data_IF_540399178705
#
_entry.id   IF_540399178705
#
_cell.length_a   1.000
_cell.length_b   1.000
_cell.length_c   1.000
_cell.angle_alpha   90.00
_cell.angle_beta   90.00
_cell.angle_gamma   90.00
#
_symmetry.space_group_name_H-M   'P 1'
#
loop_
_entity.id
_entity.type
_entity.pdbx_description
1 polymer ?
#
# COMPACT_ATOMS: atom_id res chain seq x y z
N UNK A 1 -21.47 0.22 -21.56
CA UNK A 1 -21.19 -1.04 -22.52
C UNK A 1 -19.99 -2.13 -22.22
N UNK A 2 -20.78 -3.16 -21.98
CA UNK A 2 -19.87 -4.49 -21.66
C UNK A 2 -18.73 -4.69 -22.56
N UNK A 3 -17.38 -4.54 -21.96
CA UNK A 3 -16.50 -5.25 -23.12
C UNK A 3 -15.95 -6.64 -22.66
N UNK A 4 -16.66 -7.33 -22.36
CA UNK A 4 -16.62 -9.32 -22.28
C UNK A 4 -17.49 -9.56 -23.30
N UNK A 5 -18.59 -8.66 -24.05
CA UNK A 5 -19.41 -8.76 -24.87
C UNK A 5 -18.79 -8.36 -26.91
N UNK A 6 -17.10 -8.32 -26.69
CA UNK A 6 -16.59 -7.81 -27.80
C UNK A 6 -15.53 -8.39 -27.64
N UNK A 7 -14.62 -8.58 -28.98
CA UNK A 7 -13.08 -9.10 -29.34
C UNK A 7 -12.58 -8.33 -30.21
N UNK A 8 -11.04 -7.92 -29.95
CA UNK A 8 -10.39 -7.54 -30.47
C UNK A 8 -9.88 -7.94 -32.09
N UNK A 9 -9.79 -6.84 -32.84
CA UNK A 9 -9.53 -7.06 -34.28
C UNK A 9 -7.72 -6.91 -34.54
N UNK A 10 -7.34 -6.93 -35.17
CA UNK A 10 -6.00 -7.18 -35.70
C UNK A 10 -5.07 -5.69 -35.66
N UNK A 11 -6.11 -4.47 -35.35
CA UNK A 11 -6.07 -3.23 -35.89
C UNK A 11 -6.59 -2.74 -34.02
N UNK A 12 -4.98 -2.60 -33.22
CA UNK A 12 -4.97 -2.14 -32.19
C UNK A 12 -6.42 -0.82 -31.27
N UNK A 13 -7.06 -0.97 -30.74
CA UNK A 13 -7.95 -0.04 -29.98
C UNK A 13 -9.72 -0.08 -30.75
N UNK A 14 -8.90 -1.06 -32.29
CA UNK A 14 -11.05 -1.86 -32.97
C UNK A 14 -11.36 -2.89 -32.35
N UNK A 15 -12.55 -3.04 -32.22
CA UNK A 15 -13.48 -4.28 -30.91
C UNK A 15 -14.28 -4.02 -31.98
N UNK A 16 -14.61 -5.39 -32.58
CA UNK A 16 -16.34 -6.38 -33.25
C UNK A 16 -17.04 -6.80 -31.99
N UNK A 17 -18.42 -6.59 -32.12
CA UNK A 17 -19.60 -7.31 -30.86
C UNK A 17 -19.10 -8.54 -31.37
N UNK A 18 -18.88 -10.16 -30.29
CA UNK A 18 -19.23 -11.28 -30.58
C UNK A 18 -20.33 -11.79 -31.13
N UNK A 19 -21.21 -11.33 -30.77
CA UNK A 19 -22.53 -11.32 -31.49
C UNK A 19 -23.09 -10.98 -32.29
N UNK A 20 -23.95 -11.21 -33.40
CA UNK A 20 -24.31 -10.53 -34.58
C UNK A 20 -25.85 -10.30 -34.52
N UNK A 21 -25.72 -8.68 -34.82
CA UNK A 21 -27.59 -8.75 -35.14
C UNK A 21 -28.06 -9.15 -36.16
N UNK A 22 -29.42 -10.02 -35.88
CA UNK A 22 -30.04 -10.39 -37.06
C UNK A 22 -29.82 -9.81 -38.34
N UNK A 23 -30.34 -8.14 -38.42
CA UNK A 23 -30.63 -6.93 -39.19
C UNK A 23 -29.34 -6.20 -39.72
N UNK A 24 -28.76 -6.09 -38.33
CA UNK A 24 -27.36 -4.89 -38.32
C UNK A 24 -25.89 -5.23 -39.09
N UNK A 25 -25.97 -7.13 -38.21
CA UNK A 25 -24.43 -7.97 -38.41
C UNK A 25 -23.50 -7.03 -37.02
N UNK A 26 -22.76 -7.80 -37.30
CA UNK A 26 -21.32 -7.34 -36.07
C UNK A 26 -21.21 -5.64 -36.02
N UNK A 27 -21.12 -5.50 -34.82
CA UNK A 27 -20.77 -3.92 -34.31
C UNK A 27 -19.13 -3.64 -34.38
N UNK A 28 -18.93 -2.40 -34.82
CA UNK A 28 -17.61 -2.13 -34.47
C UNK A 28 -17.69 -0.92 -33.49
N UNK A 29 -16.45 -1.02 -32.78
CA UNK A 29 -16.10 0.12 -31.69
C UNK A 29 -14.75 0.67 -31.65
N UNK A 30 -14.32 1.50 -31.73
CA UNK A 30 -13.05 2.38 -31.45
C UNK A 30 -13.19 2.16 -29.88
N UNK A 31 -12.12 2.18 -29.03
CA UNK A 31 -11.42 1.87 -27.78
C UNK A 31 -10.58 2.44 -27.47
N UNK A 32 -9.90 3.46 -27.12
CA UNK A 32 -8.60 4.14 -27.08
C UNK A 32 -8.48 5.17 -25.87
N UNK A 33 -7.11 5.92 -25.74
CA UNK A 33 -6.63 7.22 -24.89
C UNK A 33 -5.94 7.84 -25.45
N UNK A 34 -6.65 8.89 -24.89
CA UNK A 34 -5.90 10.47 -25.64
C UNK A 34 -5.64 11.45 -24.52
N UNK A 35 -4.63 11.90 -23.94
CA UNK A 35 -4.25 12.82 -23.25
C UNK A 35 -5.17 12.47 -21.63
N UNK A 36 -4.44 11.23 -21.69
CA UNK A 36 -5.48 10.87 -20.16
C UNK A 36 -7.03 10.79 -19.71
N UNK A 37 -7.78 10.81 -21.22
CA UNK A 37 -8.72 10.63 -21.59
C UNK A 37 -9.26 9.33 -21.70
N UNK A 38 -10.34 8.60 -21.81
CA UNK A 38 -10.67 7.41 -22.41
C UNK A 38 -11.94 7.98 -23.39
N UNK A 39 -11.70 7.43 -24.66
CA UNK A 39 -12.87 7.34 -25.55
C UNK A 39 -13.22 6.14 -25.93
N UNK A 40 -14.61 6.17 -25.82
CA UNK A 40 -15.10 5.33 -26.33
C UNK A 40 -16.18 5.28 -27.70
N UNK A 41 -16.23 4.76 -29.10
CA UNK A 41 -17.14 5.22 -29.88
C UNK A 41 -17.92 4.29 -31.02
N UNK A 42 -18.78 3.73 -31.14
CA UNK A 42 -19.15 3.40 -32.14
C UNK A 42 -19.24 3.96 -33.18
N UNK A 43 -18.49 2.54 -34.10
CA UNK A 43 -18.20 3.46 -35.63
C UNK A 43 -19.37 3.38 -36.52
N UNK A 44 -19.55 1.86 -36.32
CA UNK A 44 -21.27 1.06 -37.49
C UNK A 44 -21.41 -0.31 -37.35
N UNK A 45 -21.82 -0.42 -38.10
CA UNK A 45 -22.03 -2.11 -38.40
C UNK A 45 -21.92 -2.35 -39.81
N UNK A 46 -21.67 -4.37 -39.63
CA UNK A 46 -21.26 -4.91 -40.57
C UNK A 46 -21.91 -4.67 -41.70
N UNK A 47 -23.22 -5.14 -41.90
CA UNK A 47 -23.80 -4.78 -42.47
C UNK A 47 -24.38 -3.94 -43.02
N UNK A 48 -24.80 -3.00 -42.44
CA UNK A 48 -25.85 -1.49 -43.19
C UNK A 48 -24.76 -0.58 -43.13
N UNK A 49 -23.88 -0.68 -42.67
CA UNK A 49 -22.41 0.54 -42.94
C UNK A 49 -21.45 -0.46 -43.88
N UNK A 50 -22.03 -1.12 -44.36
CA UNK A 50 -20.67 -2.15 -44.97
C UNK A 50 -19.30 -2.11 -44.20
N UNK A 51 -19.59 -2.30 -43.25
CA UNK A 51 -17.92 -2.21 -42.72
C UNK A 51 -16.98 -3.27 -42.55
N UNK A 52 -15.76 -3.42 -42.61
CA UNK A 52 -15.38 -4.65 -42.23
C UNK A 52 -13.74 -3.76 -41.49
N UNK A 53 -12.78 -4.75 -41.05
CA UNK A 53 -11.53 -4.55 -40.47
C UNK A 53 -10.86 -3.22 -40.88
N UNK A 54 -10.53 -3.00 -42.17
CA UNK A 54 -9.78 -2.15 -42.52
C UNK A 54 -10.60 -0.57 -42.95
N UNK A 55 -11.92 -0.83 -43.28
CA UNK A 55 -12.90 0.52 -43.37
C UNK A 55 -13.32 1.02 -41.63
N UNK A 56 -13.22 -0.08 -40.71
CA UNK A 56 -13.60 0.74 -39.69
C UNK A 56 -12.18 0.69 -39.06
N UNK A 57 -11.11 0.69 -39.55
CA UNK A 57 -10.35 1.51 -38.58
C UNK A 57 -9.72 2.38 -39.29
N UNK A 58 -9.83 3.12 -40.44
CA UNK A 58 -9.97 4.03 -41.05
C UNK A 58 -10.95 5.37 -40.70
N UNK A 59 -12.25 4.77 -39.90
CA UNK A 59 -13.57 5.51 -39.23
C UNK A 59 -12.83 5.75 -37.53
N UNK A 60 -11.64 4.80 -37.56
CA UNK A 60 -10.88 5.26 -36.39
C UNK A 60 -9.91 6.05 -36.34
N UNK A 61 -9.18 5.92 -37.05
CA UNK A 61 -7.99 6.91 -37.35
C UNK A 61 -8.80 8.44 -37.62
N UNK A 62 -9.47 8.94 -38.51
CA UNK A 62 -10.71 9.69 -38.86
C UNK A 62 -11.12 10.62 -37.34
N UNK A 63 -11.64 9.74 -36.91
CA UNK A 63 -12.24 10.30 -34.91
C UNK A 63 -11.07 10.55 -34.26
N UNK A 64 -9.67 9.87 -33.92
CA UNK A 64 -9.00 10.24 -33.42
C UNK A 64 -8.08 12.50 -33.75
N UNK A 65 -8.37 12.04 -34.81
CA UNK A 65 -7.72 12.98 -35.69
C UNK A 65 -8.59 14.12 -35.20
N UNK A 66 -9.98 13.94 -35.49
CA UNK A 66 -10.80 14.58 -35.05
C UNK A 66 -10.75 15.33 -33.97
N UNK A 67 -10.36 14.04 -32.79
CA UNK A 67 -10.12 14.46 -31.34
C UNK A 67 -8.90 15.61 -31.03
N UNK A 68 -7.72 15.14 -31.82
CA UNK A 68 -6.53 16.01 -31.89
C UNK A 68 -6.26 16.98 -32.41
N UNK A 69 -7.22 18.00 -33.51
CA UNK A 69 -7.82 19.16 -33.76
C UNK A 69 -8.30 19.93 -32.29
N UNK A 70 -9.51 18.99 -32.24
CA UNK A 70 -10.32 19.58 -31.16
C UNK A 70 -8.86 20.39 -30.26
N UNK A 71 -7.86 19.62 -29.38
CA UNK A 71 -6.99 19.95 -28.77
C UNK A 71 -6.07 20.79 -28.81
N UNK A 72 -5.95 20.61 -30.67
CA UNK A 72 -4.68 22.17 -30.94
C UNK A 72 -5.92 23.09 -31.13
N UNK A 73 -6.96 22.87 -31.58
CA UNK A 73 -7.35 24.70 -30.99
C UNK A 73 -7.54 24.98 -29.92
N UNK A 74 -7.77 24.23 -28.94
CA UNK A 74 -7.60 24.41 -27.18
C UNK A 74 -6.08 24.92 -26.95
N UNK A 75 -4.68 24.26 -27.91
CA UNK A 75 -3.42 24.87 -27.31
C UNK A 75 -3.13 25.91 -28.00
N UNK A 76 -3.92 26.31 -29.03
CA UNK A 76 -3.19 27.48 -29.73
C UNK A 76 -3.37 28.73 -28.64
N UNK A 77 -4.26 28.85 -27.76
CA UNK A 77 -4.58 29.56 -26.79
C UNK A 77 -3.48 29.90 -25.58
N UNK A 78 -2.40 29.12 -25.79
CA UNK A 78 -1.42 28.81 -24.21
C UNK A 78 0.13 28.61 -25.03
N UNK A 79 0.22 28.96 -25.96
CA UNK A 79 1.91 29.02 -26.62
C UNK A 79 2.78 29.94 -26.98
N UNK A 80 3.44 30.66 -26.14
CA UNK A 80 4.07 31.40 -26.42
C UNK A 80 5.32 31.23 -25.67
N UNK A 81 6.66 30.53 -26.74
CA UNK A 81 7.68 30.29 -26.61
C UNK A 81 8.52 29.81 -25.45
N UNK A 82 8.92 28.64 -25.66
CA UNK A 82 10.32 28.27 -24.55
C UNK A 82 11.78 28.50 -25.30
N UNK A 83 12.95 29.05 -24.81
CA UNK A 83 13.84 28.91 -25.40
C UNK A 83 14.90 27.85 -24.54
N UNK A 84 16.14 27.51 -26.02
CA UNK A 84 16.79 26.21 -25.38
C UNK A 84 17.70 26.21 -24.40
N UNK A 85 17.87 24.82 -23.41
CA UNK A 85 18.85 24.44 -22.48
C UNK A 85 19.64 24.38 -22.97
N UNK A 86 20.82 25.39 -22.71
CA UNK A 86 22.09 24.73 -22.62
C UNK A 86 22.88 24.66 -21.02
N UNK A 87 23.81 23.28 -20.61
CA UNK A 87 24.72 23.52 -20.32
C UNK A 87 24.60 23.73 -18.30
N UNK A 88 24.87 22.94 -17.45
CA UNK A 88 24.96 23.14 -15.78
C UNK A 88 25.72 22.38 -15.40
N UNK A 89 26.86 22.51 -15.24
CA UNK A 89 27.89 22.29 -14.43
C UNK A 89 28.65 23.87 -14.07
N UNK A 90 27.94 24.35 -12.75
CA UNK A 90 28.80 25.65 -11.89
C UNK A 90 28.30 25.43 -10.68
N UNK A 91 29.04 25.50 -9.80
CA UNK A 91 28.98 26.14 -8.50
C UNK A 91 28.20 25.36 -7.41
N UNK A 92 28.46 25.31 -6.40
CA UNK A 92 27.87 24.82 -5.21
C UNK A 92 27.21 26.17 -4.29
N UNK A 93 27.40 27.43 -4.40
CA UNK A 93 26.78 28.73 -3.80
C UNK A 93 25.76 29.31 -4.33
N UNK A 94 24.98 28.80 -4.93
CA UNK A 94 23.74 29.31 -5.64
C UNK A 94 22.61 28.41 -5.46
N UNK A 95 22.66 27.31 -4.63
CA UNK A 95 21.42 26.68 -4.15
C UNK A 95 20.09 27.55 -4.22
N UNK A 96 20.19 28.67 -3.57
CA UNK A 96 19.22 29.56 -3.16
C UNK A 96 18.15 29.89 -4.45
N UNK A 97 19.61 30.43 -5.60
CA UNK A 97 18.39 31.13 -6.88
C UNK A 97 18.02 29.91 -7.83
N UNK A 98 18.86 29.09 -7.97
CA UNK A 98 18.40 27.48 -8.52
C UNK A 98 17.48 27.18 -7.78
N UNK A 99 17.01 27.05 -6.53
CA UNK A 99 15.79 26.65 -5.94
C UNK A 99 14.79 27.94 -6.31
N UNK A 100 14.88 28.97 -6.19
CA UNK A 100 13.94 29.80 -6.71
C UNK A 100 13.12 29.70 -8.32
N UNK A 101 14.52 29.75 -9.06
CA UNK A 101 13.87 29.40 -10.55
C UNK A 101 13.17 28.07 -10.53
N UNK A 102 13.69 27.09 -10.14
CA UNK A 102 12.89 25.66 -10.18
C UNK A 102 11.77 25.20 -9.13
N UNK A 103 11.73 26.16 -8.52
CA UNK A 103 9.67 26.38 -7.78
C UNK A 103 9.28 27.40 -8.23
N UNK A 104 9.80 28.53 -8.79
CA UNK A 104 9.08 29.24 -9.20
C UNK A 104 8.50 30.50 -7.96
N UNK A 105 7.28 31.38 -8.36
CA UNK A 105 6.77 31.86 -7.05
C UNK A 105 5.90 30.84 -6.38
N UNK A 106 6.37 31.11 -4.76
CA UNK A 106 5.01 30.65 -4.19
C UNK A 106 4.18 30.99 -4.11
N UNK A 107 3.60 32.20 -4.55
CA UNK A 107 2.43 33.01 -4.30
C UNK A 107 1.66 32.05 -5.54
N UNK A 108 1.99 31.56 -6.73
CA UNK A 108 1.28 31.24 -7.84
C UNK A 108 0.77 29.58 -7.22
N UNK A 109 1.46 29.37 -6.16
CA UNK A 109 1.09 27.74 -6.04
C UNK A 109 0.04 27.65 -4.61
N UNK A 110 -1.04 26.89 -4.80
CA UNK A 110 -1.93 26.72 -3.91
C UNK A 110 -1.34 25.96 -2.77
N UNK A 111 -1.64 26.81 -1.43
CA UNK A 111 -1.24 27.12 -0.12
C UNK A 111 -1.57 25.84 0.42
N UNK A 112 -2.53 24.79 -0.29
CA UNK A 112 -2.62 23.85 0.54
C UNK A 112 -1.57 22.87 -0.01
N UNK A 113 -0.50 23.13 -1.33
CA UNK A 113 0.16 21.95 -1.78
C UNK A 113 1.43 22.55 -1.13
N UNK A 114 1.54 23.93 -1.08
CA UNK A 114 2.83 24.56 -0.27
C UNK A 114 2.76 24.01 1.04
N UNK A 115 1.58 23.95 1.63
CA UNK A 115 1.87 23.36 3.21
C UNK A 115 2.03 21.81 3.39
N UNK A 116 1.76 21.11 2.07
CA UNK A 116 2.31 19.37 2.35
C UNK A 116 3.06 18.99 1.75
N UNK A 117 4.07 20.51 1.47
CA UNK A 117 5.22 19.85 0.75
C UNK A 117 6.15 20.33 2.14
N UNK A 118 6.00 21.45 2.77
CA UNK A 118 6.38 21.93 4.22
C UNK A 118 6.57 21.04 5.22
N UNK A 119 5.80 20.43 5.26
CA UNK A 119 5.14 19.45 6.00
C UNK A 119 6.04 17.94 5.74
N UNK A 120 5.94 17.88 4.95
CA UNK A 120 7.10 16.92 4.12
C UNK A 120 8.40 16.75 4.26
N UNK A 121 8.68 18.21 4.62
CA UNK A 121 10.09 18.27 4.33
C UNK A 121 10.45 17.99 6.10
N UNK A 122 9.97 18.93 6.67
CA UNK A 122 9.63 18.44 9.02
C UNK A 122 9.45 16.95 8.88
N UNK A 123 8.79 16.21 8.14
CA UNK A 123 8.24 15.19 8.53
C UNK A 123 9.65 13.72 7.96
N UNK A 124 9.95 14.45 7.34
CA UNK A 124 11.19 13.60 6.43
C UNK A 124 12.88 13.75 7.77
N UNK A 125 12.93 15.31 8.53
CA UNK A 125 13.71 15.61 9.22
C UNK A 125 13.78 14.83 10.93
N UNK A 126 12.49 14.72 11.16
CA UNK A 126 12.27 14.53 12.42
C UNK A 126 12.35 12.75 12.29
N UNK A 127 11.72 12.17 11.28
CA UNK A 127 11.84 10.76 10.80
C UNK A 127 13.35 10.39 11.07
N UNK A 128 14.19 11.50 10.40
CA UNK A 128 15.79 10.81 9.94
C UNK A 128 16.47 10.58 11.55
N UNK A 129 16.39 10.81 12.32
CA UNK A 129 16.70 10.73 13.92
C UNK A 129 16.02 9.66 14.10
N UNK A 130 15.07 9.10 14.12
CA UNK A 130 14.59 7.79 14.64
C UNK A 130 15.32 6.46 13.51
N UNK A 131 15.39 6.50 12.52
CA UNK A 131 16.23 5.87 11.44
C UNK A 131 17.59 5.82 11.92
N UNK A 132 18.73 6.77 12.35
CA UNK A 132 19.53 6.86 13.08
C UNK A 132 19.57 5.49 14.38
N UNK A 133 18.37 5.53 15.25
CA UNK A 133 18.69 4.93 16.34
C UNK A 133 18.20 3.28 15.60
N UNK A 134 17.33 3.32 14.48
CA UNK A 134 17.32 1.87 13.84
C UNK A 134 18.81 1.38 13.63
N UNK A 135 19.84 1.90 13.12
CA UNK A 135 21.01 1.61 12.57
C UNK A 135 21.95 1.27 14.17
N UNK A 136 22.10 2.55 14.84
CA UNK A 136 22.43 1.63 16.51
C UNK A 136 21.63 0.33 17.21
N UNK A 137 20.47 0.23 17.12
CA UNK A 137 19.60 -1.00 17.41
C UNK A 137 19.98 -2.34 16.28
N UNK A 138 20.01 -2.03 15.06
CA UNK A 138 20.56 -3.04 14.10
C UNK A 138 22.28 -3.65 14.75
N UNK A 139 23.12 -2.50 14.70
CA UNK A 139 24.36 -2.93 15.16
C UNK A 139 24.58 -3.73 16.77
N UNK A 140 23.54 -3.01 17.06
CA UNK A 140 23.70 -3.86 19.01
C UNK A 140 23.41 -5.36 18.77
N UNK A 141 22.10 -5.49 18.09
CA UNK A 141 21.27 -6.77 17.72
C UNK A 141 22.57 -7.65 17.25
N UNK A 142 23.22 -7.08 16.40
CA UNK A 142 24.67 -7.99 15.13
C UNK A 142 25.61 -8.54 16.61
N UNK A 143 25.81 -7.71 17.50
CA UNK A 143 27.12 -7.71 17.91
C UNK A 143 27.00 -9.05 19.45
N UNK A 144 25.32 -8.53 19.59
CA UNK A 144 24.54 -9.41 20.37
C UNK A 144 24.10 -10.47 20.23
N UNK A 145 23.80 -10.94 18.83
CA UNK A 145 23.60 -12.28 18.66
C UNK A 145 21.72 -12.38 18.62
N UNK A 146 21.14 -11.11 18.87
CA UNK A 146 19.52 -11.45 19.60
C UNK A 146 19.13 -10.96 18.22
N UNK A 147 17.45 -11.45 18.20
CA UNK A 147 16.92 -12.00 17.12
C UNK A 147 15.37 -11.42 17.58
N UNK A 148 14.95 -10.30 16.44
CA UNK A 148 13.74 -9.61 16.32
C UNK A 148 12.58 -9.77 15.41
N UNK A 149 11.59 -10.26 15.15
CA UNK A 149 10.79 -10.74 14.49
C UNK A 149 9.38 -9.32 14.81
N UNK A 150 9.47 -8.59 13.39
CA UNK A 150 8.19 -7.35 13.32
C UNK A 150 6.79 -8.32 12.63
N UNK A 151 6.18 -7.95 13.21
CA UNK A 151 4.66 -8.53 12.31
C UNK A 151 3.87 -6.72 12.12
N UNK A 152 3.43 -6.89 10.67
CA UNK A 152 2.95 -5.51 10.44
C UNK A 152 1.56 -6.37 10.05
N UNK A 153 0.40 -6.11 10.88
CA UNK A 153 -0.97 -6.57 10.44
C UNK A 153 -1.75 -4.93 10.71
N UNK A 154 -2.91 -5.53 9.98
CA UNK A 154 -3.74 -4.14 9.71
C UNK A 154 -4.69 -4.43 8.70
N UNK A 155 -5.53 -3.88 8.34
CA UNK A 155 -6.73 -3.42 7.12
C UNK A 155 -5.82 -3.01 5.68
N UNK A 156 -6.29 -3.55 5.09
CA UNK A 156 -5.91 -3.48 3.41
C UNK A 156 -5.89 -1.19 3.60
N UNK A 157 -4.64 -1.36 2.81
CA UNK A 157 -4.53 0.11 2.59
C UNK A 157 -4.17 0.91 3.97
N UNK A 158 -4.32 0.65 5.36
CA UNK A 158 -3.35 0.99 6.34
C UNK A 158 -2.09 1.39 6.57
N UNK A 159 -1.27 1.07 5.62
CA UNK A 159 0.08 1.65 5.49
C UNK A 159 1.45 1.15 5.69
N UNK A 160 1.06 -0.42 6.20
CA UNK A 160 2.03 -1.10 6.57
C UNK A 160 3.45 -1.47 5.90
N UNK A 161 3.23 -1.93 4.54
CA UNK A 161 4.43 -1.59 3.56
C UNK A 161 4.69 -0.25 3.48
N UNK A 162 3.98 0.88 3.66
CA UNK A 162 5.19 2.08 3.50
C UNK A 162 5.69 2.57 4.77
N UNK A 163 5.41 1.98 5.84
CA UNK A 163 5.84 1.75 7.11
C UNK A 163 7.40 0.94 7.39
N UNK A 164 7.53 -0.62 6.52
CA UNK A 164 7.87 -1.44 6.41
C UNK A 164 9.44 -0.77 5.63
N UNK A 165 8.90 0.14 4.62
CA UNK A 165 9.64 0.86 3.60
C UNK A 165 10.70 2.01 4.07
N UNK A 166 10.01 2.38 5.08
CA UNK A 166 10.34 4.08 5.99
C UNK A 166 11.55 3.32 7.27
N UNK A 167 11.28 1.97 8.04
CA UNK A 167 12.30 1.55 8.81
C UNK A 167 13.39 1.13 8.14
N UNK A 168 13.34 0.35 7.03
CA UNK A 168 14.20 -0.53 6.29
C UNK A 168 14.88 0.56 5.33
N UNK A 169 14.62 2.33 5.09
CA UNK A 169 15.15 2.61 4.29
C UNK A 169 17.11 2.54 4.34
N UNK A 170 17.54 2.88 5.41
CA UNK A 170 18.92 3.09 5.53
C UNK A 170 19.63 1.92 6.25
N UNK A 171 19.14 0.88 6.69
CA UNK A 171 19.03 -0.29 7.22
C UNK A 171 20.28 -1.36 6.46
N UNK A 172 21.19 -1.86 7.16
CA UNK A 172 21.80 -2.85 6.55
C UNK A 172 21.40 -3.98 5.94
N UNK A 173 20.97 -3.94 4.56
CA UNK A 173 19.94 -5.62 4.10
C UNK A 173 20.56 -6.82 4.66
N UNK A 174 21.94 -6.73 5.00
CA UNK A 174 22.63 -7.97 5.16
C UNK A 174 22.18 -8.68 6.67
N UNK A 175 21.43 -7.64 7.48
CA UNK A 175 20.70 -7.91 8.61
C UNK A 175 19.42 -7.47 9.25
N UNK A 176 18.73 -7.24 7.67
CA UNK A 176 17.06 -7.26 7.59
C UNK A 176 16.54 -8.44 6.64
N UNK A 177 15.49 -8.70 6.86
CA UNK A 177 14.22 -9.59 6.08
C UNK A 177 13.28 -8.94 5.84
N UNK A 178 12.59 -8.69 4.68
CA UNK A 178 11.66 -8.44 4.73
C UNK A 178 10.64 -9.43 4.09
N UNK A 179 9.84 -9.96 5.07
CA UNK A 179 9.13 -11.36 4.46
C UNK A 179 7.31 -10.95 3.92
N UNK A 180 6.84 -11.19 2.34
CA UNK A 180 5.84 -10.59 2.25
C UNK A 180 5.02 -12.10 1.26
N UNK A 181 4.94 -13.19 2.34
CA UNK A 181 4.17 -14.21 1.74
C UNK A 181 3.27 -13.94 0.50
N UNK A 182 2.65 -15.12 -0.37
CA UNK A 182 1.73 -14.83 -1.17
C UNK A 182 1.09 -15.91 -0.57
N UNK A 183 -0.28 -16.15 -1.22
CA UNK A 183 -1.44 -17.65 -1.48
C UNK A 183 -0.20 -19.18 -0.89
N UNK A 184 -0.91 -19.88 0.26
CA UNK A 184 0.17 -20.99 0.22
C UNK A 184 -0.60 -21.51 -1.32
N UNK A 185 0.62 -22.67 -1.17
CA UNK A 185 0.75 -23.63 -2.80
C UNK A 185 -0.06 -25.11 -1.92
N UNK A 186 -0.40 -25.44 -2.85
CA UNK A 186 -1.42 -27.02 -2.31
C UNK A 186 -0.59 -27.85 -1.57
N UNK A 187 1.18 -28.01 -1.62
CA UNK A 187 2.02 -28.33 -0.30
C UNK A 187 1.83 -27.48 0.75
N UNK A 188 1.58 -26.06 0.76
CA UNK A 188 1.90 -25.67 1.79
C UNK A 188 0.11 -25.49 2.95
N UNK A 189 -0.67 -25.89 1.96
CA UNK A 189 -2.05 -25.57 2.61
C UNK A 189 -1.82 -27.54 3.07
N UNK A 190 -1.34 -28.61 2.88
CA UNK A 190 -1.39 -29.57 3.54
C UNK A 190 -0.42 -30.01 4.69
N UNK A 191 0.37 -28.75 4.53
CA UNK A 191 1.75 -28.76 6.26
C UNK A 191 1.11 -28.22 7.07
N UNK A 192 1.86 -28.25 8.26
CA UNK A 192 1.53 -28.23 9.38
C UNK A 192 1.71 -26.25 9.10
N UNK A 193 0.70 -25.40 9.34
CA UNK A 193 0.37 -24.17 9.12
C UNK A 193 1.23 -23.22 9.60
N UNK A 194 1.93 -23.20 10.89
CA UNK A 194 3.32 -22.45 10.74
C UNK A 194 4.47 -22.98 10.41
N UNK A 195 4.82 -23.83 9.45
CA UNK A 195 5.87 -24.43 8.91
C UNK A 195 6.34 -23.32 7.77
N UNK A 196 5.52 -22.63 7.43
CA UNK A 196 5.82 -21.74 5.97
C UNK A 196 6.47 -20.43 6.32
N UNK A 197 6.40 -20.09 7.58
CA UNK A 197 6.79 -18.69 8.74
C UNK A 197 8.25 -18.84 9.42
N UNK A 198 8.30 -20.52 9.52
CA UNK A 198 9.30 -20.63 10.63
C UNK A 198 10.61 -20.65 9.58
N UNK A 199 10.48 -21.15 8.53
CA UNK A 199 11.24 -21.39 7.39
C UNK A 199 12.32 -20.27 7.32
N UNK A 200 11.32 -18.86 7.28
CA UNK A 200 11.73 -17.52 7.06
C UNK A 200 12.27 -17.05 8.59
N UNK A 201 12.57 -17.68 9.75
CA UNK A 201 12.98 -17.21 10.90
C UNK A 201 14.12 -16.27 11.30
N UNK A 202 14.26 -15.22 11.71
CA UNK A 202 15.52 -14.69 11.81
C UNK A 202 16.84 -15.90 12.45
N UNK A 203 18.18 -15.63 12.20
CA UNK A 203 19.13 -16.03 12.54
C UNK A 203 19.69 -14.63 13.79
N UNK A 204 20.62 -15.69 14.38
CA UNK A 204 21.28 -13.73 15.68
C UNK A 204 21.73 -12.69 14.67
N UNK A 205 21.34 -11.62 15.46
CA UNK A 205 21.64 -10.45 14.86
C UNK A 205 20.51 -9.92 13.73
N UNK A 206 19.46 -10.69 12.96
CA UNK A 206 18.69 -10.34 12.15
C UNK A 206 17.65 -9.67 12.58
N UNK A 207 16.88 -8.98 12.09
CA UNK A 207 15.92 -8.22 12.28
C UNK A 207 14.49 -8.78 10.92
N UNK A 208 13.64 -9.65 11.25
CA UNK A 208 12.72 -10.20 10.08
C UNK A 208 11.27 -9.23 10.31
N UNK A 209 11.03 -8.82 9.34
CA UNK A 209 10.03 -7.72 9.14
C UNK A 209 8.38 -8.72 8.14
N UNK A 210 7.58 -8.96 8.65
CA UNK A 210 6.70 -9.51 7.78
C UNK A 210 5.75 -8.43 7.77
N UNK A 211 5.34 -8.50 6.59
CA UNK A 211 4.39 -7.57 5.85
C UNK A 211 2.99 -8.67 5.77
N UNK A 212 2.34 -8.73 6.48
CA UNK A 212 1.21 -9.56 7.35
C UNK A 212 2.39 -10.90 7.23
N UNK A 213 0.97 -11.76 8.38
CA UNK A 213 2.47 -12.88 9.09
C UNK A 213 0.91 -14.36 9.49
N UNK A 214 1.35 -15.45 10.24
CA UNK A 214 0.64 -16.25 10.44
C UNK A 214 -1.05 -15.69 11.02
N UNK A 215 -1.00 -14.72 11.57
CA UNK A 215 -2.68 -14.00 11.93
C UNK A 215 -3.66 -13.84 10.26
N UNK A 216 -2.67 -13.95 9.23
CA UNK A 216 -3.77 -14.04 7.98
C UNK A 216 -5.32 -15.35 8.50
N UNK A 217 -4.98 -16.30 9.09
CA UNK A 217 -5.75 -16.81 9.62
C UNK A 217 -6.97 -16.85 11.05
N UNK A 218 -6.92 -15.57 11.88
CA UNK A 218 -7.22 -15.16 12.83
C UNK A 218 -8.00 -14.27 11.53
N UNK A 219 -7.67 -13.20 10.61
CA UNK A 219 -8.49 -12.52 10.28
C UNK A 219 -8.83 -12.85 8.52
N UNK A 220 -7.96 -12.75 7.82
CA UNK A 220 -8.53 -12.73 6.09
C UNK A 220 -9.49 -13.73 5.47
N UNK A 221 -8.38 -15.02 6.24
CA UNK A 221 -8.58 -16.53 5.69
C UNK A 221 -10.22 -16.69 6.12
N UNK A 222 -10.49 -16.75 7.76
CA UNK A 222 -12.27 -16.96 7.72
C UNK A 222 -13.00 -16.32 7.15
N UNK A 223 -12.65 -15.07 7.04
CA UNK A 223 -13.58 -13.90 6.21
C UNK A 223 -14.23 -14.52 4.73
N UNK A 224 -13.22 -14.44 4.12
CA UNK A 224 -13.32 -14.74 2.42
C UNK A 224 -13.27 -16.65 2.61
N UNK A 225 -13.18 -17.62 3.37
CA UNK A 225 -13.71 -18.97 3.36
C UNK A 225 -12.14 -19.67 3.04
N UNK A 226 -10.92 -19.25 2.91
CA UNK A 226 -9.86 -19.73 2.92
C UNK A 226 -8.93 -20.77 4.13
N UNK A 227 -9.93 -20.80 4.98
CA UNK A 227 -9.80 -21.65 5.78
C UNK A 227 -11.01 -22.35 6.88
N UNK A 228 -11.49 -23.36 7.41
CA UNK A 228 -13.04 -24.04 7.81
C UNK A 228 -12.41 -23.29 8.97
N UNK A 229 -13.69 -23.11 9.75
CA UNK A 229 -14.04 -23.21 10.83
C UNK A 229 -13.31 -23.09 12.39
N UNK A 230 -12.74 -24.78 12.41
CA UNK A 230 -12.13 -25.57 12.52
C UNK A 230 -10.57 -25.23 11.98
N UNK A 231 -9.78 -24.53 11.23
CA UNK A 231 -8.60 -24.78 11.31
C UNK A 231 -8.48 -23.11 11.51
N UNK A 232 -9.47 -21.81 12.17
CA UNK A 232 -9.53 -21.00 12.34
C UNK A 232 -9.40 -20.93 13.98
N UNK A 233 -10.14 -21.94 14.57
CA UNK A 233 -10.11 -21.79 16.12
C UNK A 233 -9.04 -22.46 16.99
N UNK A 234 -8.77 -23.82 16.01
CA UNK A 234 -7.04 -24.41 16.23
C UNK A 234 -5.93 -23.29 16.23
N UNK A 235 -6.06 -22.44 15.39
CA UNK A 235 -4.96 -21.49 15.06
C UNK A 235 -4.83 -20.40 16.47
N UNK A 236 -6.43 -20.18 16.81
CA UNK A 236 -6.51 -19.21 17.44
C UNK A 236 -6.36 -19.71 19.51
N UNK A 237 -6.25 -21.25 19.39
CA UNK A 237 -5.94 -21.69 20.54
C UNK A 237 -4.25 -21.71 20.97
N UNK A 238 -3.74 -22.03 19.45
CA UNK A 238 -2.28 -22.25 19.29
C UNK A 238 -1.23 -20.72 19.39
N UNK A 239 -2.04 -19.96 18.63
CA UNK A 239 -0.90 -18.40 18.34
C UNK A 239 -0.35 -18.13 19.87
N UNK A 240 -0.90 -18.46 20.43
CA UNK A 240 -0.74 -17.52 21.95
C UNK A 240 0.51 -18.78 22.49
N UNK A 241 0.44 -20.00 22.56
CA UNK A 241 1.74 -20.60 22.84
C UNK A 241 2.73 -21.02 22.23
N UNK A 242 2.44 -20.70 20.61
CA UNK A 242 3.62 -20.87 19.63
C UNK A 242 4.17 -19.31 20.24
N UNK A 243 3.80 -18.24 19.99
CA UNK A 243 4.54 -17.01 20.20
C UNK A 243 5.09 -17.14 21.58
N UNK A 244 4.92 -17.68 22.89
CA UNK A 244 5.38 -18.03 23.77
C UNK A 244 6.67 -18.72 23.82
N UNK A 245 6.59 -19.44 22.95
CA UNK A 245 7.89 -20.32 22.83
C UNK A 245 9.04 -19.54 22.11
N UNK A 246 8.44 -18.90 20.98
CA UNK A 246 9.33 -17.34 20.30
C UNK A 246 9.90 -16.83 21.34
N UNK A 247 8.83 -16.15 22.52
CA UNK A 247 9.60 -15.21 23.25
C UNK A 247 10.94 -15.98 24.22
N UNK A 248 10.23 -17.28 24.80
CA UNK A 248 11.36 -17.95 25.41
C UNK A 248 12.70 -18.07 25.38
N UNK A 249 12.72 -18.67 23.37
CA UNK A 249 14.16 -18.65 22.37
C UNK A 249 14.52 -16.95 22.23
N UNK A 250 14.79 -16.15 23.56
CA UNK A 250 14.75 -14.88 22.82
C UNK A 250 14.84 -14.30 21.66
N UNK A 251 13.68 -14.01 21.52
CA UNK A 251 13.10 -13.60 19.77
C UNK A 251 12.31 -12.68 20.68
N UNK A 252 12.68 -11.12 20.20
CA UNK A 252 11.89 -10.12 20.44
C UNK A 252 10.90 -10.41 19.53
N UNK A 253 9.66 -10.18 20.15
CA UNK A 253 8.44 -10.43 19.00
C UNK A 253 7.80 -9.07 19.39
N UNK A 254 7.34 -8.80 17.99
CA UNK A 254 6.81 -6.92 18.05
C UNK A 254 5.73 -7.34 17.51
N UNK A 255 4.21 -7.09 17.79
CA UNK A 255 3.31 -7.29 16.93
C UNK A 255 2.14 -5.83 16.46
N UNK A 256 2.15 -5.50 15.34
CA UNK A 256 1.96 -4.00 14.86
C UNK A 256 0.54 -4.23 14.44
N UNK A 257 -0.34 -3.53 14.70
CA UNK A 257 -1.84 -3.21 14.33
C UNK A 257 -2.14 -1.92 13.50
N UNK A 258 -2.22 -1.43 12.60
CA UNK A 258 -2.04 -0.62 11.79
C UNK A 258 -3.71 -0.60 11.63
N UNK A 259 -4.58 -0.11 12.38
CA UNK A 259 -5.59 0.79 12.18
C UNK A 259 -5.97 1.76 11.04
N UNK A 260 -6.48 2.08 10.58
CA UNK A 260 -7.22 2.88 9.26
C UNK A 260 -8.86 3.16 9.72
N UNK A 261 -9.22 4.17 9.80
CA UNK A 261 -10.54 4.55 9.59
C UNK A 261 -11.35 3.87 8.52
N UNK A 262 -12.65 4.02 8.28
CA UNK A 262 -13.54 3.42 7.36
C UNK A 262 -13.30 3.92 6.47
N UNK A 263 -13.38 5.44 6.31
CA UNK A 263 -13.89 7.30 5.62
C UNK A 263 -11.74 7.06 4.77
N UNK A 264 -10.52 6.73 6.31
CA UNK A 264 -9.93 6.86 5.23
C UNK A 264 -8.89 5.38 4.53
N UNK A 265 -9.46 4.84 4.47
CA UNK A 265 -9.18 3.46 3.83
C UNK A 265 -10.17 3.75 2.43
N UNK A 266 -11.06 3.78 2.05
CA UNK A 266 -11.91 4.06 1.27
C UNK A 266 -11.05 5.79 0.23
N UNK A 267 -11.12 6.73 1.14
CA UNK A 267 -10.42 7.89 0.18
C UNK A 267 -8.42 6.87 -0.19
N UNK A 268 -7.95 6.34 0.22
CA UNK A 268 -7.31 5.61 -0.30
C UNK A 268 -6.81 4.65 -1.22
N UNK A 269 -8.14 4.09 -1.43
CA UNK A 269 -8.37 3.34 -2.01
C UNK A 269 -8.94 4.13 -3.22
N UNK A 270 -9.50 4.58 -3.61
CA UNK A 270 -9.75 5.93 -4.74
C UNK A 270 -8.77 6.63 -5.07
N UNK A 271 -7.36 7.18 -4.03
CA UNK A 271 -6.34 7.38 -4.41
C UNK A 271 -5.77 6.22 -5.22
N UNK A 272 -5.87 5.20 -5.13
CA UNK A 272 -4.48 4.50 -5.69
C UNK A 272 -5.40 4.07 -7.12
N UNK A 273 -6.79 4.10 -7.22
CA UNK A 273 -7.31 3.62 -8.94
C UNK A 273 -6.95 4.90 -10.22
N UNK A 274 -6.66 5.93 -9.31
CA UNK A 274 -6.44 7.26 -10.14
C UNK A 274 -4.71 7.41 -10.04
N UNK A 275 -4.37 6.39 -9.46
CA UNK A 275 -2.56 6.85 -9.32
C UNK A 275 -1.90 5.14 -9.99
N UNK A 276 -1.23 5.67 -11.28
CA UNK A 276 -0.59 4.86 -11.89
C UNK A 276 0.29 4.01 -11.38
N UNK A 277 1.31 4.55 -10.31
CA UNK A 277 2.08 3.83 -9.53
C UNK A 277 1.82 2.91 -8.66
N UNK A 278 0.48 2.73 -8.11
CA UNK A 278 -0.48 2.03 -7.08
C UNK A 278 -1.65 1.82 -7.22
N UNK A 279 -2.22 1.44 -8.63
CA UNK A 279 -2.35 0.78 -9.10
C UNK A 279 -2.84 -1.10 -9.09
N UNK A 280 -1.57 -0.63 -9.33
CA UNK A 280 -0.96 -3.01 -9.08
C UNK A 280 -1.63 -2.75 -7.66
N UNK A 281 -1.83 -2.06 -6.68
CA UNK A 281 -2.27 -2.65 -5.09
C UNK A 281 -3.32 -2.62 -4.71
N UNK A 282 -4.51 -3.00 -5.97
CA UNK A 282 -5.56 -2.91 -5.79
C UNK A 282 -6.21 -4.42 -6.68
N UNK A 283 -6.32 -5.19 -5.41
CA UNK A 283 -7.22 -6.60 -5.36
C UNK A 283 -8.58 -6.81 -5.81
N UNK A 284 -9.15 -7.25 -6.42
CA UNK A 284 -10.49 -7.99 -6.51
C UNK A 284 -11.02 -7.52 -4.65
N UNK A 285 -10.26 -8.51 -3.87
CA UNK A 285 -10.40 -8.87 -2.64
C UNK A 285 -10.72 -7.56 -1.98
N UNK A 286 -9.93 -6.50 -2.26
CA UNK A 286 -9.52 -4.79 -2.07
C UNK A 286 -10.79 -4.24 -1.81
N UNK A 287 -11.51 -4.51 -3.46
CA UNK A 287 -12.74 -3.96 -3.21
C UNK A 287 -13.94 -4.39 -2.17
N UNK A 288 -13.81 -5.95 -2.21
CA UNK A 288 -14.99 -6.67 -0.94
C UNK A 288 -14.57 -6.09 0.12
N UNK A 289 -13.41 -5.74 0.53
CA UNK A 289 -13.12 -5.29 1.99
C UNK A 289 -13.68 -4.19 2.23
N UNK A 290 -14.27 -2.87 1.68
CA UNK A 290 -15.58 -2.04 2.00
C UNK A 290 -16.57 -2.51 2.53
N UNK A 291 -17.01 -3.31 2.05
CA UNK A 291 -18.42 -3.95 2.67
C UNK A 291 -18.36 -4.90 3.28
N UNK A 292 -17.29 -5.42 3.37
CA UNK A 292 -17.02 -6.67 4.32
C UNK A 292 -16.77 -6.25 5.71
N UNK A 293 -16.81 -4.50 5.80
CA UNK A 293 -15.90 -3.61 7.26
C UNK A 293 -16.53 -4.58 8.55
N UNK A 294 -17.34 -4.53 8.66
CA UNK A 294 -18.18 -5.26 9.93
C UNK A 294 -17.51 -6.37 10.25
N UNK A 295 -17.23 -7.66 9.17
CA UNK A 295 -17.01 -8.79 9.37
C UNK A 295 -14.98 -9.09 10.12
N UNK A 296 -15.10 -7.79 9.34
CA UNK A 296 -13.40 -7.66 10.01
C UNK A 296 -12.80 -7.08 11.01
N UNK A 297 -13.90 -6.14 11.30
CA UNK A 297 -13.94 -5.66 12.83
C UNK A 297 -14.02 -6.36 13.62
N UNK A 298 -14.98 -7.50 13.58
CA UNK A 298 -15.06 -8.53 14.81
C UNK A 298 -14.43 -9.62 14.44
N UNK A 299 -13.91 -9.93 13.51
CA UNK A 299 -12.38 -10.79 13.40
C UNK A 299 -10.89 -10.11 13.95
N UNK A 300 -11.52 -8.80 14.25
CA UNK A 300 -9.53 -7.79 14.52
C UNK A 300 -10.48 -7.55 16.32
N UNK A 301 -11.62 -7.67 16.66
CA UNK A 301 -12.08 -7.57 18.18
C UNK A 301 -11.55 -8.64 18.71
N UNK A 302 -12.09 -9.87 17.98
CA UNK A 302 -11.61 -11.21 18.83
C UNK A 302 -10.10 -11.72 18.62
N UNK A 303 -9.01 -11.39 17.31
CA UNK A 303 -7.84 -11.50 17.41
C UNK A 303 -7.42 -10.55 18.44
N UNK A 304 -7.59 -9.45 18.59
CA UNK A 304 -6.43 -8.68 19.84
C UNK A 304 -7.13 -9.13 20.76
N UNK A 305 -8.51 -9.63 21.34
CA UNK A 305 -8.93 -10.01 22.76
C UNK A 305 -8.27 -11.32 23.15
N UNK A 306 -7.91 -11.93 22.19
CA UNK A 306 -7.26 -13.92 22.69
C UNK A 306 -6.25 -13.78 22.62
N UNK A 307 -5.42 -12.95 21.75
CA UNK A 307 -3.95 -12.81 21.09
C UNK A 307 -2.95 -11.70 22.28
N UNK A 308 -3.36 -11.05 22.70
CA UNK A 308 -2.74 -9.52 23.60
C UNK A 308 -2.20 -10.51 24.69
N UNK A 309 -0.95 -10.60 24.71
CA UNK A 309 -0.41 -11.23 26.01
C UNK A 309 0.79 -9.90 26.84
N UNK A 310 1.50 -10.52 27.60
CA UNK A 310 2.32 -9.48 28.32
C UNK A 310 3.56 -9.68 27.57
N UNK A 311 3.84 -11.14 27.19
CA UNK A 311 4.93 -11.65 26.73
C UNK A 311 4.91 -11.20 25.27
N UNK A 312 3.79 -10.66 24.63
CA UNK A 312 3.91 -10.70 23.17
C UNK A 312 2.93 -9.85 22.84
N UNK A 313 2.47 -8.59 23.29
CA UNK A 313 1.54 -7.53 23.26
C UNK A 313 1.49 -6.74 21.95
N UNK A 314 0.61 -6.54 21.56
CA UNK A 314 -0.54 -5.88 20.49
C UNK A 314 -0.35 -4.31 20.75
N UNK A 315 0.10 -4.02 19.27
CA UNK A 315 0.71 -2.33 19.18
C UNK A 315 -0.62 -1.89 17.99
N UNK A 316 -1.19 -1.02 18.54
CA UNK A 316 -2.66 -0.24 17.96
C UNK A 316 -1.99 0.82 17.43
N UNK A 317 -1.27 1.17 16.08
CA UNK A 317 -1.36 2.49 15.63
C UNK A 317 -2.22 2.92 14.91
N UNK A 318 -2.88 3.71 15.31
CA UNK A 318 -3.68 4.71 14.31
C UNK A 318 -2.96 5.56 12.84
N UNK A 319 -3.44 4.71 11.96
CA UNK A 319 -2.88 5.09 10.34
C UNK A 319 -3.36 6.00 9.95
N UNK A 320 -3.91 6.73 10.07
CA UNK A 320 -5.07 7.79 9.19
C UNK A 320 -3.89 8.93 8.78
N UNK A 321 -3.22 9.43 9.83
CA UNK A 321 -1.77 10.04 9.83
C UNK A 321 -0.93 9.10 9.33
N UNK A 322 -0.37 9.01 8.16
CA UNK A 322 0.64 7.94 7.83
C UNK A 322 2.17 8.48 8.49
N UNK A 323 2.50 9.76 8.73
CA UNK A 323 3.68 10.17 9.38
C UNK A 323 3.83 9.50 10.66
N UNK A 324 2.81 10.10 11.36
CA UNK A 324 2.65 9.88 12.73
C UNK A 324 2.41 7.50 13.15
N UNK A 325 2.06 7.18 12.31
CA UNK A 325 2.22 5.82 12.81
C UNK A 325 2.80 5.18 12.04
N UNK A 326 3.93 6.00 11.45
CA UNK A 326 5.53 5.29 10.93
C UNK A 326 6.47 5.79 12.01
N UNK A 327 6.17 6.88 12.57
CA UNK A 327 7.08 7.16 13.77
C UNK A 327 6.83 6.42 15.56
N UNK A 328 5.50 5.89 15.03
CA UNK A 328 5.28 5.12 16.19
C UNK A 328 5.56 3.84 16.13
N UNK A 329 5.12 3.10 14.96
CA UNK A 329 6.03 1.90 14.44
C UNK A 329 7.79 1.76 15.25
N UNK A 330 8.29 2.77 14.37
CA UNK A 330 9.63 2.86 14.79
C UNK A 330 10.08 2.99 16.31
N UNK A 331 9.31 3.92 17.12
CA UNK A 331 9.36 4.05 18.25
C UNK A 331 9.16 2.87 19.04
N UNK A 332 8.08 1.73 18.49
CA UNK A 332 7.52 0.37 19.47
C UNK A 332 8.76 -0.19 19.20
N UNK A 333 9.84 -0.49 17.89
CA UNK A 333 10.77 -1.40 17.95
C UNK A 333 12.08 -0.91 18.42
N UNK A 334 12.46 0.55 18.42
CA UNK A 334 13.64 1.18 19.30
C UNK A 334 13.07 0.88 20.75
N UNK A 335 11.78 0.49 21.23
CA UNK A 335 11.40 0.46 22.60
C UNK A 335 11.47 -1.06 22.66
N UNK A 336 11.49 -1.85 22.13
CA UNK A 336 10.88 -3.54 22.14
C UNK A 336 12.90 -4.05 22.32
N UNK A 337 13.86 -3.10 22.30
CA UNK A 337 15.32 -3.78 22.98
C UNK A 337 16.18 -2.19 23.70
N UNK A 338 16.69 -2.64 24.40
CA UNK A 338 17.68 -2.03 25.46
C UNK A 338 19.17 -1.86 24.18
N UNK A 339 19.28 -0.79 23.68
CA UNK A 339 20.69 -1.01 22.76
C UNK A 339 21.69 0.37 23.46
N UNK A 340 23.16 -0.06 22.87
CA UNK A 340 24.35 0.54 23.59
C UNK A 340 23.81 2.00 22.25
N UNK A 341 24.32 3.31 23.28
CA UNK A 341 24.18 4.59 22.41
C UNK A 341 23.22 5.62 21.98
N UNK A 342 22.04 4.58 22.93
CA UNK A 342 20.61 5.71 22.83
C UNK A 342 20.19 6.60 23.20
N UNK A 343 19.76 7.75 21.72
CA UNK A 343 19.58 9.22 22.21
C UNK A 343 18.74 9.44 22.90
N UNK A 344 18.68 9.79 24.13
CA UNK A 344 17.41 10.35 25.08
C UNK A 344 17.28 11.63 25.13
N UNK A 345 17.74 12.30 24.21
CA UNK A 345 17.01 13.55 23.92
C UNK A 345 15.84 13.44 22.87
N UNK A 346 15.57 12.11 22.40
CA UNK A 346 14.51 11.98 21.45
C UNK A 346 13.16 11.17 22.07
N UNK A 347 12.21 11.72 21.88
CA UNK A 347 10.94 11.08 22.29
C UNK A 347 10.51 10.30 21.95
N UNK A 348 10.79 8.97 23.14
CA UNK A 348 10.22 7.58 22.53
C UNK A 348 9.30 7.17 23.38
N UNK A 349 8.43 7.86 23.89
CA UNK A 349 7.01 7.68 24.31
C UNK A 349 5.92 7.70 23.36
N UNK A 350 5.53 6.90 23.72
CA UNK A 350 3.91 6.20 22.74
C UNK A 350 3.45 7.28 23.13
N UNK A 351 2.97 8.23 21.86
CA UNK A 351 1.92 9.05 22.00
C UNK A 351 0.67 8.83 21.72
N UNK A 352 -0.28 8.79 23.10
CA UNK A 352 -1.45 7.91 23.28
C UNK A 352 -2.97 8.43 22.38
N UNK A 353 -2.58 9.47 21.01
CA UNK A 353 -3.72 9.50 19.93
C UNK A 353 -3.51 8.80 18.97
N UNK A 354 -1.94 8.19 18.56
CA UNK A 354 -1.76 7.20 17.58
C UNK A 354 -1.30 6.07 18.29
N UNK A 355 -0.16 5.69 19.31
CA UNK A 355 -0.05 4.48 19.71
C UNK A 355 -1.20 3.94 21.02
N UNK A 356 -2.13 3.32 20.64
CA UNK A 356 -3.31 3.31 22.05
C UNK A 356 -2.96 1.70 22.49
N UNK A 357 -3.37 1.64 23.71
CA UNK A 357 -3.29 0.43 23.96
C UNK A 357 -4.62 -0.75 23.41
N UNK A 358 -4.69 -1.96 23.00
CA UNK A 358 -6.00 -3.21 23.22
C UNK A 358 -7.53 -2.62 23.85
N UNK A 359 -6.46 -2.22 25.11
CA UNK A 359 -8.06 -2.04 26.40
C UNK A 359 -8.68 -1.07 25.76
N UNK A 360 -7.78 0.23 25.26
CA UNK A 360 -8.30 1.31 24.69
C UNK A 360 -9.35 1.22 23.35
N UNK A 361 -8.79 0.31 22.79
CA UNK A 361 -8.86 -0.41 21.27
C UNK A 361 -10.13 -1.32 21.35
N UNK A 362 -10.18 -2.36 21.86
CA UNK A 362 -11.61 -3.21 22.72
C UNK A 362 -13.22 -2.05 23.14
N UNK A 363 -12.10 -1.38 23.86
CA UNK A 363 -13.36 -0.48 24.39
C UNK A 363 -14.14 0.51 23.66
N UNK A 364 -13.53 1.05 22.85
CA UNK A 364 -13.43 1.70 21.13
C UNK A 364 -14.63 0.86 20.22
N UNK A 365 -14.03 -0.36 19.95
CA UNK A 365 -14.91 -1.29 19.52
C UNK A 365 -16.04 -1.74 19.75
N UNK A 366 -16.14 -1.75 21.08
CA UNK A 366 -17.59 -2.05 21.35
C UNK A 366 -18.59 -0.77 21.47
N UNK A 367 -18.44 0.70 21.05
CA UNK A 367 -18.90 1.63 21.12
C UNK A 367 -19.60 2.17 20.00
N UNK A 368 -18.34 1.73 19.18
CA UNK A 368 -18.70 2.33 17.55
C UNK A 368 -18.29 1.38 16.61
N UNK A 369 -18.46 0.90 15.54
CA UNK A 369 -17.94 0.57 14.50
C UNK A 369 -16.89 0.82 13.35
N UNK A 370 -16.75 1.43 13.74
CA UNK A 370 -15.61 2.69 12.82
C UNK A 370 -14.64 2.18 12.64
N UNK A 371 -14.03 1.19 13.88
CA UNK A 371 -12.24 1.02 14.07
C UNK A 371 -12.21 -0.31 14.32
#
# INVERSE_FOLDING_TARGET
>A
MNLSDYQGTKFRGLFISKEAHETFGHKYVARFQLNKKRYVKVLGYENVDNLNDDTAYEMLLKYKDSLLNKSKVAIKLKKQDKKDTKNITKDVSNDEELMRELLGDFKDIDPAVLKEGIEKVYHKEEMKQYQIELIKLQKYLEKTNKKVIVLFEGRDASGKGGAIRRITRYMNSRHYRVVALGKPSETQQSQWFFQRYIEHFPTGGEVLLFDRSWYNRAMVEPIFGFCTEEQHEIFMEDVVNFEHDLVRQDITLVKLYFSVSKAEQFRRFERRRIDQLRQWKLSEVDLQAQDLWDEFSEKKYEMLKRTHTRSAPWHILRSDDKHKARLEAIKVILNSVDYDNRNYALNFEADSNYNISVQKELRSMRKDKDY
#
